data_IF_598525452899
#
_entry.id   IF_598525452899
#
_cell.length_a   1.000
_cell.length_b   1.000
_cell.length_c   1.000
_cell.angle_alpha   90.00
_cell.angle_beta   90.00
_cell.angle_gamma   90.00
#
_symmetry.space_group_name_H-M   'P 1'
#
loop_
_entity.id
_entity.type
_entity.pdbx_description
1 polymer ?
#
# COMPACT_ATOMS: atom_id res chain seq x y z
N UNK A 1 -28.92 -14.08 -36.83
CA UNK A 1 -29.19 -14.30 -35.53
C UNK A 1 -30.47 -15.03 -35.14
N UNK A 2 -30.69 -16.09 -35.01
CA UNK A 2 -32.01 -16.14 -34.60
C UNK A 2 -31.89 -16.97 -33.05
N UNK A 3 -32.34 -16.04 -32.03
CA UNK A 3 -32.17 -16.42 -30.71
C UNK A 3 -31.71 -15.78 -29.82
N UNK A 4 -32.37 -15.45 -28.74
CA UNK A 4 -31.76 -14.67 -27.95
C UNK A 4 -30.22 -15.26 -27.23
N UNK A 5 -29.17 -14.55 -27.18
CA UNK A 5 -27.71 -15.39 -26.48
C UNK A 5 -28.13 -15.39 -25.00
N UNK A 6 -27.29 -16.34 -24.31
CA UNK A 6 -27.02 -16.11 -22.62
C UNK A 6 -26.07 -15.08 -22.62
N UNK A 7 -26.77 -14.00 -21.26
CA UNK A 7 -25.87 -13.04 -21.40
C UNK A 7 -24.20 -12.74 -21.08
N UNK A 8 -23.93 -13.96 -21.04
CA UNK A 8 -22.81 -14.67 -20.43
C UNK A 8 -22.62 -14.75 -22.08
N UNK A 9 -22.69 -15.02 -23.16
CA UNK A 9 -22.46 -15.07 -24.83
C UNK A 9 -22.44 -13.98 -25.81
N UNK A 10 -23.36 -13.01 -24.97
CA UNK A 10 -23.10 -11.97 -25.52
C UNK A 10 -22.07 -10.95 -25.05
N UNK A 11 -21.75 -11.08 -23.70
CA UNK A 11 -20.42 -10.66 -22.99
C UNK A 11 -19.32 -10.85 -23.97
N UNK A 12 -18.99 -12.21 -24.15
CA UNK A 12 -17.61 -13.04 -24.71
C UNK A 12 -17.44 -12.14 -26.48
N UNK A 13 -18.64 -12.75 -26.90
CA UNK A 13 -18.37 -11.61 -28.04
C UNK A 13 -18.95 -9.82 -28.29
N UNK A 14 -18.76 -9.51 -27.48
CA UNK A 14 -18.75 -8.20 -27.17
C UNK A 14 -16.97 -8.04 -27.02
N UNK A 15 -16.75 -8.80 -25.91
CA UNK A 15 -14.98 -9.16 -25.49
C UNK A 15 -14.13 -9.42 -26.96
N UNK A 16 -14.65 -10.27 -27.76
CA UNK A 16 -14.07 -10.71 -29.16
C UNK A 16 -14.17 -9.18 -30.38
N UNK A 17 -15.48 -9.02 -29.77
CA UNK A 17 -15.29 -8.07 -31.17
C UNK A 17 -14.02 -6.28 -30.45
N UNK A 18 -14.20 -6.33 -29.59
CA UNK A 18 -13.23 -5.17 -28.95
C UNK A 18 -12.13 -5.57 -29.25
N UNK A 19 -11.59 -6.83 -28.84
CA UNK A 19 -10.34 -7.26 -29.48
C UNK A 19 -9.70 -7.43 -30.54
N UNK A 20 -10.61 -7.52 -31.68
CA UNK A 20 -10.73 -7.43 -33.03
C UNK A 20 -10.45 -6.03 -33.55
N UNK A 21 -11.34 -5.36 -32.96
CA UNK A 21 -10.87 -3.85 -33.30
C UNK A 21 -9.41 -2.73 -32.29
N UNK A 22 -9.08 -3.43 -31.63
CA UNK A 22 -7.92 -3.26 -30.78
C UNK A 22 -8.37 -1.97 -29.93
N UNK A 23 -9.84 -2.43 -29.23
CA UNK A 23 -10.45 -1.74 -28.30
C UNK A 23 -10.61 -2.87 -26.74
N UNK A 24 -10.49 -2.29 -25.97
CA UNK A 24 -11.00 -2.90 -24.47
C UNK A 24 -11.82 -3.06 -23.82
N UNK A 25 -12.59 -3.32 -23.16
CA UNK A 25 -13.84 -2.91 -22.29
C UNK A 25 -13.70 -1.57 -21.59
N UNK A 26 -14.88 -0.95 -21.83
CA UNK A 26 -14.74 0.70 -21.14
C UNK A 26 -14.44 0.40 -19.34
N UNK A 27 -14.55 -0.33 -19.04
CA UNK A 27 -13.82 -0.60 -17.32
C UNK A 27 -12.12 -0.52 -17.50
N UNK A 28 -12.10 -1.43 -18.33
CA UNK A 28 -10.61 -1.93 -18.41
C UNK A 28 -9.70 -0.47 -19.17
N UNK A 29 -10.42 0.03 -19.73
CA UNK A 29 -9.64 1.52 -20.47
C UNK A 29 -9.46 2.02 -19.02
N UNK A 30 -11.04 2.59 -18.80
CA UNK A 30 -10.46 3.89 -17.52
C UNK A 30 -9.77 2.95 -16.74
N UNK A 31 -9.54 1.88 -16.09
CA UNK A 31 -8.75 1.24 -14.91
C UNK A 31 -7.21 1.79 -15.54
N UNK A 32 -6.66 1.02 -16.83
CA UNK A 32 -5.52 1.77 -17.25
C UNK A 32 -5.32 3.42 -17.09
N UNK A 33 -6.50 4.28 -17.76
CA UNK A 33 -6.41 5.66 -17.86
C UNK A 33 -6.27 6.61 -16.23
N UNK A 34 -6.96 5.73 -15.02
CA UNK A 34 -6.60 6.27 -13.66
C UNK A 34 -4.93 5.83 -13.13
N UNK A 35 -4.71 4.49 -13.61
CA UNK A 35 -3.36 4.22 -13.46
C UNK A 35 -2.40 5.20 -13.84
N UNK A 36 -2.87 5.29 -14.70
CA UNK A 36 -1.58 6.34 -15.73
C UNK A 36 -1.58 7.96 -15.54
N UNK A 37 -2.86 7.91 -15.16
CA UNK A 37 -2.67 9.66 -14.22
C UNK A 37 -2.46 9.81 -13.27
N UNK A 38 -2.27 8.43 -11.89
CA UNK A 38 -1.96 8.25 -10.75
C UNK A 38 -0.40 8.34 -11.55
N UNK A 39 0.04 7.64 -11.82
CA UNK A 39 1.87 7.30 -11.82
C UNK A 39 2.08 8.69 -12.66
N UNK A 40 1.43 9.32 -13.83
CA UNK A 40 1.77 10.64 -14.20
C UNK A 40 1.88 11.81 -13.06
N UNK A 41 1.26 12.15 -11.89
CA UNK A 41 1.06 12.60 -10.74
C UNK A 41 0.05 13.41 -10.54
N UNK A 42 -1.44 13.09 -11.47
CA UNK A 42 -2.29 14.11 -11.73
C UNK A 42 -3.37 13.10 -10.99
N UNK A 43 -2.82 12.98 -9.21
CA UNK A 43 -3.69 12.55 -8.44
C UNK A 43 -5.12 12.50 -8.47
N UNK A 44 -5.96 13.74 -8.70
CA UNK A 44 -6.72 14.90 -8.81
C UNK A 44 -7.85 13.85 -10.35
N UNK A 45 -7.03 13.84 -10.87
CA UNK A 45 -7.77 13.31 -12.25
C UNK A 45 -7.59 11.76 -12.24
N UNK A 46 -6.67 11.10 -11.62
CA UNK A 46 -7.11 9.51 -11.18
C UNK A 46 -7.87 9.07 -10.02
N UNK A 47 -8.12 10.00 -9.15
CA UNK A 47 -9.55 10.10 -8.54
C UNK A 47 -10.77 10.16 -9.10
N UNK A 48 -10.95 10.93 -9.84
CA UNK A 48 -12.24 10.86 -10.63
C UNK A 48 -12.61 10.15 -11.64
N UNK A 49 -11.63 9.15 -11.89
CA UNK A 49 -11.12 8.19 -12.99
C UNK A 49 -11.90 6.81 -12.16
N UNK A 50 -11.04 6.81 -11.18
CA UNK A 50 -11.08 5.65 -10.53
C UNK A 50 -12.61 5.69 -9.90
N UNK A 51 -12.84 6.80 -9.32
CA UNK A 51 -14.94 6.88 -8.81
C UNK A 51 -15.97 6.54 -9.87
N UNK A 52 -15.13 7.43 -11.05
CA UNK A 52 -16.46 7.06 -12.01
C UNK A 52 -16.25 5.06 -12.79
N UNK A 53 -14.91 4.69 -12.37
CA UNK A 53 -14.39 3.69 -12.37
C UNK A 53 -16.15 2.59 -11.81
N UNK A 54 -16.04 3.06 -10.08
CA UNK A 54 -16.29 2.46 -9.17
C UNK A 54 -17.89 2.24 -9.34
N UNK A 55 -18.63 3.73 -10.36
CA UNK A 55 -19.66 3.40 -10.33
C UNK A 55 -20.17 2.39 -11.73
N UNK A 56 -19.50 2.01 -12.15
CA UNK A 56 -19.59 1.36 -13.31
C UNK A 56 -19.10 -0.07 -13.11
N UNK A 57 -18.62 -0.29 -11.73
CA UNK A 57 -17.95 -2.13 -11.43
C UNK A 57 -17.52 -1.52 -9.70
N UNK A 58 -18.69 -1.44 -9.56
CA UNK A 58 -19.16 -1.52 -7.32
C UNK A 58 -17.94 -2.79 -7.04
N UNK A 59 -17.62 -3.64 -7.66
CA UNK A 59 -16.86 -4.33 -6.94
C UNK A 59 -15.08 -4.35 -7.25
N UNK A 60 -14.51 -3.61 -7.73
CA UNK A 60 -12.97 -3.42 -8.16
C UNK A 60 -12.29 -3.01 -7.49
N UNK A 61 -11.89 -4.08 -6.76
CA UNK A 61 -11.19 -4.03 -5.66
C UNK A 61 -9.39 -3.05 -6.01
N UNK A 62 -9.37 -2.86 -7.47
CA UNK A 62 -7.96 -2.22 -7.79
C UNK A 62 -8.19 -0.67 -8.02
N UNK A 63 -10.00 -0.67 -8.26
CA UNK A 63 -10.38 0.95 -8.13
C UNK A 63 -10.39 1.53 -7.11
N UNK A 64 -11.09 0.83 -5.78
CA UNK A 64 -10.89 1.03 -4.44
C UNK A 64 -9.55 1.25 -4.02
N UNK A 65 -8.30 0.52 -4.12
CA UNK A 65 -7.34 0.77 -4.04
C UNK A 65 -6.60 1.82 -4.34
N UNK A 66 -6.90 2.28 -5.96
CA UNK A 66 -6.31 3.58 -6.55
C UNK A 66 -6.88 4.48 -5.82
N UNK A 67 -8.18 4.82 -5.66
CA UNK A 67 -9.04 6.14 -4.95
C UNK A 67 -8.01 6.22 -3.68
N UNK A 68 -8.38 5.35 -3.06
CA UNK A 68 -7.67 5.40 -1.57
C UNK A 68 -6.29 6.05 -1.79
N UNK A 69 -5.10 5.10 -2.71
CA UNK A 69 -3.99 5.96 -2.73
C UNK A 69 -4.07 7.12 -3.19
N UNK A 70 -4.67 7.56 -4.03
CA UNK A 70 -4.83 9.01 -4.87
C UNK A 70 -5.05 9.95 -3.78
N UNK A 71 -6.27 9.61 -2.74
CA UNK A 71 -7.06 10.14 -1.54
C UNK A 71 -5.20 10.75 -0.72
N UNK A 72 -4.65 9.92 -0.68
CA UNK A 72 -3.49 9.95 0.29
C UNK A 72 -2.56 10.52 -0.08
N UNK A 73 -2.43 10.52 -1.34
CA UNK A 73 -1.03 11.62 -2.39
C UNK A 73 -1.71 12.77 -2.11
N UNK A 74 -3.06 12.98 -2.29
CA UNK A 74 -3.93 13.91 -2.16
C UNK A 74 -3.60 15.14 -0.54
N UNK A 75 -3.14 14.16 0.52
CA UNK A 75 -3.14 13.81 1.97
C UNK A 75 -4.49 14.34 2.59
N UNK A 76 -5.33 13.53 1.76
CA UNK A 76 -7.10 13.37 2.67
C UNK A 76 -6.72 12.28 3.02
N UNK A 77 -6.27 11.54 4.01
CA UNK A 77 -6.01 10.41 4.93
C UNK A 77 -7.29 10.09 5.34
N UNK A 78 -8.05 11.29 6.14
CA UNK A 78 -9.47 10.67 6.50
C UNK A 78 -10.45 10.06 5.22
N UNK A 79 -10.31 11.02 4.82
CA UNK A 79 -11.38 10.40 3.26
C UNK A 79 -10.82 9.18 2.56
N UNK A 80 -9.57 9.06 2.76
CA UNK A 80 -8.89 7.60 2.14
C UNK A 80 -9.25 6.56 3.28
N UNK A 81 -9.56 6.75 4.72
CA UNK A 81 -9.70 5.90 5.48
C UNK A 81 -11.19 5.31 5.68
N UNK A 82 -12.25 6.59 5.28
CA UNK A 82 -13.55 6.22 5.33
C UNK A 82 -13.84 5.72 3.61
N UNK A 83 -13.32 5.93 2.94
CA UNK A 83 -13.20 4.67 1.98
C UNK A 83 -13.02 3.32 2.09
N UNK A 84 -11.97 3.30 2.48
CA UNK A 84 -11.38 1.90 3.19
C UNK A 84 -12.48 1.28 3.94
N UNK A 85 -12.99 1.72 5.34
CA UNK A 85 -13.50 1.62 6.29
C UNK A 85 -14.94 0.80 5.69
N UNK A 86 -15.60 1.70 5.21
CA UNK A 86 -17.49 2.11 5.05
C UNK A 86 -17.64 1.86 3.71
N UNK A 87 -16.81 2.24 2.38
CA UNK A 87 -17.03 2.00 1.33
C UNK A 87 -16.96 0.81 0.47
N UNK A 88 -15.95 -0.34 1.24
CA UNK A 88 -14.98 -1.14 0.34
C UNK A 88 -15.99 -2.23 1.02
N UNK A 89 -16.64 -3.29 -0.19
CA UNK A 89 -18.02 -4.32 -0.20
C UNK A 89 -16.99 -5.04 1.17
N UNK A 90 -17.71 -6.04 1.65
CA UNK A 90 -17.02 -7.00 2.68
C UNK A 90 -16.03 -8.73 2.10
N UNK A 91 -16.75 -8.40 1.30
CA UNK A 91 -16.00 -9.48 0.44
C UNK A 91 -14.39 -9.00 -0.36
N UNK A 92 -14.49 -7.93 -0.40
CA UNK A 92 -13.29 -6.83 -1.28
C UNK A 92 -11.99 -6.65 0.15
N UNK A 93 -12.19 -7.17 1.57
CA UNK A 93 -11.79 -6.13 2.38
C UNK A 93 -10.24 -7.29 2.58
N UNK A 94 -10.40 -8.44 2.29
CA UNK A 94 -9.39 -9.66 1.80
C UNK A 94 -8.72 -9.46 0.86
N UNK A 95 -8.81 -8.96 -0.16
CA UNK A 95 -7.97 -8.75 -1.50
C UNK A 95 -7.04 -7.49 -1.12
N UNK A 96 -5.50 -8.43 -1.59
CA UNK A 96 -4.27 -8.19 -1.68
C UNK A 96 -3.96 -6.63 -1.68
N UNK A 97 -4.72 -6.04 -2.58
CA UNK A 97 -4.66 -4.70 -3.31
C UNK A 97 -5.53 -3.71 -1.93
N UNK A 98 -6.65 -3.86 -1.12
CA UNK A 98 -6.65 -3.20 -0.46
C UNK A 98 -6.15 -3.34 0.93
N UNK A 99 -5.82 -4.70 1.68
CA UNK A 99 -4.76 -4.86 2.41
C UNK A 99 -3.25 -3.97 2.53
N UNK A 100 -3.02 -3.77 0.83
CA UNK A 100 -2.01 -3.41 0.94
C UNK A 100 -1.56 -1.49 1.32
N UNK A 101 -2.89 -1.36 0.84
CA UNK A 101 -3.26 0.34 0.68
C UNK A 101 -3.70 0.51 2.13
N UNK A 102 -4.35 -0.52 2.34
CA UNK A 102 -4.72 0.37 4.37
C UNK A 102 -3.49 0.09 5.10
N UNK A 103 -2.37 -1.12 5.11
CA UNK A 103 -1.38 -0.96 5.30
C UNK A 103 -0.25 0.22 5.23
N UNK A 104 -0.46 0.53 4.02
CA UNK A 104 0.15 1.88 3.61
C UNK A 104 -0.43 3.14 4.13
N UNK A 105 -1.82 3.17 4.50
CA UNK A 105 -2.44 4.25 5.14
C UNK A 105 -2.15 4.47 6.55
N UNK A 106 -1.91 3.60 7.48
CA UNK A 106 -1.65 2.76 9.05
C UNK A 106 -0.16 3.72 8.62
N UNK A 107 0.91 3.30 8.03
CA UNK A 107 1.99 3.84 8.09
C UNK A 107 2.08 5.29 8.19
N UNK A 108 1.57 6.01 6.86
CA UNK A 108 1.56 7.27 6.75
C UNK A 108 1.16 7.90 7.94
N UNK A 109 -0.04 7.33 8.76
CA UNK A 109 -0.37 7.83 9.78
C UNK A 109 0.60 7.90 10.95
N UNK A 110 0.85 6.73 11.26
CA UNK A 110 1.75 6.52 12.07
C UNK A 110 3.25 7.14 11.72
N UNK A 111 3.40 7.36 10.73
CA UNK A 111 5.21 8.09 10.60
C UNK A 111 4.49 9.64 10.39
N UNK A 112 3.43 10.43 10.62
CA UNK A 112 3.68 11.39 10.46
C UNK A 112 3.46 11.97 12.00
N UNK A 113 2.99 11.18 13.12
CA UNK A 113 3.40 11.28 14.50
C UNK A 113 4.32 10.90 14.76
N UNK A 114 5.12 10.18 14.05
CA UNK A 114 6.54 9.86 14.76
C UNK A 114 7.43 10.97 14.34
N UNK A 115 7.70 11.59 13.46
CA UNK A 115 8.23 12.83 12.81
C UNK A 115 8.43 14.12 13.39
N UNK A 116 6.94 14.10 14.30
CA UNK A 116 6.79 15.31 14.80
C UNK A 116 7.98 15.02 16.64
N UNK A 117 8.03 13.62 16.71
CA UNK A 117 8.76 13.45 17.90
C UNK A 117 10.63 12.93 17.60
N UNK A 118 11.03 13.18 16.17
CA UNK A 118 12.12 12.40 15.50
C UNK A 118 13.64 12.86 16.35
N UNK A 119 13.81 14.11 16.79
CA UNK A 119 14.26 14.82 17.68
C UNK A 119 14.06 14.02 19.29
N UNK A 120 13.27 13.83 19.81
CA UNK A 120 13.38 12.97 20.87
C UNK A 120 13.84 11.76 20.92
N UNK A 121 13.47 10.74 19.56
CA UNK A 121 14.27 9.50 19.88
C UNK A 121 15.28 9.56 19.11
N UNK A 122 15.96 10.64 18.44
CA UNK A 122 17.36 10.71 18.70
C UNK A 122 18.07 10.96 19.93
N UNK A 123 17.56 11.70 20.72
CA UNK A 123 17.95 12.16 21.92
C UNK A 123 18.34 10.42 22.84
N UNK A 124 17.32 9.85 22.89
CA UNK A 124 16.96 8.74 23.94
C UNK A 124 17.85 7.85 22.80
N UNK A 125 18.22 7.64 21.83
CA UNK A 125 19.45 6.50 21.06
C UNK A 125 20.62 7.08 21.64
N UNK A 126 20.54 8.29 21.74
CA UNK A 126 22.49 8.68 22.18
C UNK A 126 22.47 8.70 23.39
N UNK A 127 21.41 8.63 24.57
CA UNK A 127 21.59 8.18 25.88
C UNK A 127 21.69 6.82 26.22
N UNK A 128 20.54 6.35 25.69
CA UNK A 128 20.77 4.53 25.21
C UNK A 128 20.50 4.26 23.99
N UNK A 129 21.90 3.92 23.59
CA UNK A 129 21.82 2.51 22.21
C UNK A 129 20.89 1.46 22.23
N UNK A 130 20.56 1.06 23.68
CA UNK A 130 19.99 -0.55 23.71
C UNK A 130 18.28 0.33 23.86
N UNK A 131 18.27 1.82 24.16
CA UNK A 131 16.53 1.89 23.50
C UNK A 131 15.48 1.25 22.01
N UNK A 132 15.22 -0.43 22.43
CA UNK A 132 14.44 -0.90 21.41
C UNK A 132 13.30 0.33 20.95
N UNK A 133 12.42 0.75 22.07
CA UNK A 133 11.40 1.09 21.53
C UNK A 133 11.14 2.65 20.80
N UNK A 134 12.15 3.58 21.46
CA UNK A 134 12.49 4.32 20.35
C UNK A 134 13.95 4.39 18.57
N UNK A 135 14.34 3.24 18.69
CA UNK A 135 14.39 2.78 17.49
C UNK A 135 13.64 2.13 16.18
N UNK A 136 12.55 1.37 17.21
CA UNK A 136 11.41 1.24 16.14
C UNK A 136 10.67 2.61 15.80
N UNK A 137 10.60 3.56 16.70
CA UNK A 137 9.87 4.43 16.50
C UNK A 137 10.73 5.24 15.44
N UNK A 138 11.99 5.84 15.32
CA UNK A 138 12.98 5.84 14.25
C UNK A 138 12.53 5.44 13.02
N UNK A 139 12.34 3.74 13.20
CA UNK A 139 12.87 3.57 11.86
C UNK A 139 11.14 3.77 11.11
N UNK A 140 9.87 4.47 12.30
CA UNK A 140 8.48 4.41 11.95
C UNK A 140 8.72 5.62 11.31
N UNK A 141 9.10 6.82 11.61
CA UNK A 141 9.77 8.77 11.28
C UNK A 141 10.40 8.04 9.89
N UNK A 142 11.47 7.58 9.81
CA UNK A 142 12.23 7.49 8.54
C UNK A 142 11.31 7.21 7.71
N UNK A 143 10.80 5.97 7.66
CA UNK A 143 9.75 5.20 6.73
C UNK A 143 8.68 6.69 6.39
N UNK A 144 7.82 7.38 6.99
CA UNK A 144 7.21 8.27 6.97
C UNK A 144 7.84 9.60 6.09
N UNK A 145 9.27 9.75 6.61
CA UNK A 145 9.93 10.48 5.52
C UNK A 145 10.06 9.67 4.26
N UNK A 146 9.85 8.63 3.86
CA UNK A 146 10.43 8.23 2.55
C UNK A 146 11.77 7.10 2.74
N UNK A 147 12.25 7.37 3.86
CA UNK A 147 13.80 7.24 4.09
C UNK A 147 14.11 5.01 4.60
N UNK A 148 12.79 4.29 3.27
CA UNK A 148 13.04 3.61 3.44
C UNK A 148 14.05 2.44 3.90
N UNK A 149 15.65 2.85 2.95
CA UNK A 149 16.25 2.11 3.56
C UNK A 149 16.76 2.31 4.83
N UNK A 150 16.88 3.36 5.29
CA UNK A 150 17.27 3.68 6.84
C UNK A 150 16.60 3.06 7.94
N UNK A 151 15.35 3.33 7.66
CA UNK A 151 13.66 2.47 8.29
C UNK A 151 14.34 1.07 8.26
N UNK A 152 14.66 0.33 7.51
CA UNK A 152 15.04 -1.12 7.54
C UNK A 152 16.27 -1.26 8.32
N UNK A 153 17.08 -0.62 7.95
CA UNK A 153 18.27 -1.01 9.04
C UNK A 153 18.47 -0.09 10.55
N UNK A 154 17.33 0.43 10.68
CA UNK A 154 17.16 0.72 12.38
C UNK A 154 16.36 -0.89 12.95
N UNK A 155 15.73 -1.52 12.05
CA UNK A 155 14.64 -2.01 12.33
C UNK A 155 15.58 -3.85 12.59
N UNK A 156 16.33 -4.09 11.86
CA UNK A 156 17.64 -4.64 11.75
C UNK A 156 18.45 -4.76 12.88
N UNK A 157 18.96 -3.38 12.94
CA UNK A 157 19.86 -3.30 14.03
C UNK A 157 19.33 -3.44 15.40
N UNK A 158 17.59 -2.89 15.59
CA UNK A 158 16.79 -3.49 17.16
C UNK A 158 16.83 -5.24 16.98
N UNK A 159 16.99 -5.56 15.53
CA UNK A 159 16.44 -7.78 15.74
C UNK A 159 17.80 -8.06 16.04
N UNK A 160 18.69 -7.36 15.79
CA UNK A 160 20.53 -7.59 16.02
C UNK A 160 20.82 -8.26 17.83
N UNK A 161 20.27 -6.89 17.95
CA UNK A 161 20.44 -6.32 19.88
C UNK A 161 19.99 -6.90 20.39
N UNK A 162 18.11 -7.27 20.54
CA UNK A 162 17.25 -8.39 20.62
C UNK A 162 16.17 -8.44 19.90
N UNK A 163 16.41 -10.12 19.74
CA UNK A 163 15.16 -10.73 19.12
C UNK A 163 13.89 -10.38 19.19
N UNK A 164 13.86 -11.23 20.55
CA UNK A 164 13.01 -11.48 21.42
C UNK A 164 12.24 -10.27 21.80
N UNK A 165 12.78 -9.04 21.79
CA UNK A 165 12.51 -7.77 22.72
C UNK A 165 10.71 -7.55 22.19
N UNK A 166 10.16 -7.28 23.17
CA UNK A 166 8.57 -6.90 22.92
C UNK A 166 7.61 -7.56 22.18
N UNK A 167 8.14 -9.20 22.08
CA UNK A 167 7.35 -9.96 21.59
C UNK A 167 7.74 -9.88 19.84
N UNK A 168 9.25 -9.90 19.68
CA UNK A 168 9.79 -10.14 17.57
C UNK A 168 9.13 -8.26 17.14
N UNK A 169 9.08 -7.27 18.35
CA UNK A 169 8.34 -5.78 18.10
C UNK A 169 8.64 -5.35 16.61
N UNK A 170 10.30 -5.05 16.71
CA UNK A 170 11.10 -4.67 15.23
C UNK A 170 10.77 -5.90 14.44
N UNK A 171 10.95 -7.30 14.51
CA UNK A 171 10.42 -8.12 12.96
C UNK A 171 9.35 -7.48 12.58
N UNK A 172 8.05 -7.64 13.49
CA UNK A 172 6.61 -7.67 13.23
C UNK A 172 6.25 -6.31 12.46
N UNK A 173 7.14 -4.55 12.80
CA UNK A 173 7.29 -3.82 12.28
C UNK A 173 7.86 -4.14 10.73
N UNK A 174 8.85 -4.62 10.54
CA UNK A 174 10.02 -4.86 9.55
C UNK A 174 8.75 -5.62 8.23
N UNK A 175 8.30 -6.32 8.70
CA UNK A 175 6.93 -7.17 7.77
C UNK A 175 5.76 -6.48 7.58
N UNK A 176 5.15 -5.54 8.44
CA UNK A 176 4.35 -4.37 8.43
C UNK A 176 4.86 -3.51 7.16
N UNK A 177 5.92 -2.92 7.04
CA UNK A 177 7.09 -2.41 6.06
C UNK A 177 6.96 -2.80 4.86
N UNK A 178 7.54 -3.89 4.69
CA UNK A 178 7.26 -5.05 3.52
C UNK A 178 5.70 -5.91 2.96
N UNK A 179 4.40 -5.53 3.63
CA UNK A 179 3.31 -5.60 3.10
C UNK A 179 3.04 -4.33 2.52
N UNK A 180 3.54 -3.02 3.11
CA UNK A 180 2.59 -1.75 2.39
C UNK A 180 3.85 -1.71 1.64
N UNK A 181 5.09 -1.36 0.84
CA UNK A 181 5.61 -1.07 0.43
C UNK A 181 5.83 -2.49 -1.30
N UNK A 182 5.27 -3.57 -0.54
CA UNK A 182 5.29 -4.83 -1.69
C UNK A 182 6.41 -5.31 -2.30
N UNK A 183 6.32 -6.46 -2.86
CA UNK A 183 7.38 -7.93 -3.00
C UNK A 183 8.25 -7.05 -3.69
N UNK A 184 7.97 -6.15 -4.85
CA UNK A 184 9.11 -5.88 -5.55
C UNK A 184 9.81 -4.63 -5.31
N UNK A 185 9.59 -4.34 -4.53
CA UNK A 185 10.22 -2.74 -3.71
C UNK A 185 11.61 -3.05 -3.17
N UNK A 186 12.63 -2.12 -3.86
CA UNK A 186 14.38 -2.13 -3.79
C UNK A 186 14.49 -2.57 -1.79
N UNK A 187 13.24 -1.72 -0.93
CA UNK A 187 13.81 -1.98 0.18
C UNK A 187 13.31 -2.91 1.14
N UNK A 188 12.13 -3.41 0.27
CA UNK A 188 11.82 -4.86 0.68
C UNK A 188 12.70 -6.19 0.32
N UNK A 189 12.83 -5.90 -1.00
CA UNK A 189 14.09 -7.26 -1.37
C UNK A 189 15.48 -7.38 -0.38
N UNK A 190 16.22 -6.08 -0.31
CA UNK A 190 17.14 -5.64 0.42
C UNK A 190 16.87 -6.01 2.15
N UNK A 191 15.80 -5.94 2.34
CA UNK A 191 15.45 -6.04 3.78
C UNK A 191 15.25 -7.57 4.37
N UNK A 192 14.66 -8.17 3.26
CA UNK A 192 14.77 -9.55 3.10
C UNK A 192 15.83 -10.55 3.63
N UNK A 193 16.66 -10.01 2.98
CA UNK A 193 18.15 -10.78 2.80
C UNK A 193 18.83 -10.08 4.03
N UNK A 194 18.37 -9.25 4.53
CA UNK A 194 19.38 -8.65 5.86
C UNK A 194 18.53 -9.50 6.94
N UNK A 195 16.89 -9.63 6.80
CA UNK A 195 16.20 -10.48 8.15
C UNK A 195 16.30 -12.15 8.01
N UNK A 196 16.87 -12.39 6.92
CA UNK A 196 16.80 -13.98 6.52
C UNK A 196 18.06 -13.89 7.17
N UNK A 197 19.40 -13.31 6.46
CA UNK A 197 20.98 -14.01 7.10
C UNK A 197 21.06 -13.53 8.83
N UNK A 198 20.12 -12.53 9.63
CA UNK A 198 19.80 -12.23 10.70
C UNK A 198 19.08 -14.20 11.50
N UNK A 199 18.33 -14.38 10.75
CA UNK A 199 17.43 -15.83 11.28
C UNK A 199 18.26 -17.00 11.38
N UNK A 200 19.04 -16.96 10.22
CA UNK A 200 19.88 -18.15 9.77
C UNK A 200 21.49 -18.42 9.90
N UNK A 201 21.64 -17.41 10.94
CA UNK A 201 22.67 -17.87 11.56
C UNK A 201 23.06 -17.50 12.86
#
# INVERSE_FOLDING_TARGET
>A
FQGALPEGEVKKFIETLLKAGGGSLPGADLLAEAKAAAEAGDHQGALNLFAGLLEAEPENAEAFAGLARSLMALGEEDQARLVLDEEVPEKLRGHAEIASVRAALDLAIEGRRAQEKLGEFQQRLAADPDDHAARIELAVALNGMGERAQAVDALVDAIKRDKAWGEEAARKQLLKFFEAWGFDDPATLAGRRKLSTLLFR
#
